data_IF_408315018874
#
_entry.id   IF_408315018874
#
_cell.length_a   1.000
_cell.length_b   1.000
_cell.length_c   1.000
_cell.angle_alpha   90.00
_cell.angle_beta   90.00
_cell.angle_gamma   90.00
#
_symmetry.space_group_name_H-M   'P 1'
#
loop_
_entity.id
_entity.type
_entity.pdbx_description
1 polymer ?
#
# COMPACT_ATOMS: atom_id res chain seq x y z
N UNK A 1 43.16 -3.57 -33.37
CA UNK A 1 42.67 -3.61 -31.76
C UNK A 1 41.20 -3.51 -31.63
N UNK A 2 40.63 -3.87 -30.88
CA UNK A 2 39.01 -4.04 -30.48
C UNK A 2 39.08 -2.85 -29.69
N UNK A 3 38.35 -1.97 -29.55
CA UNK A 3 38.66 -0.37 -28.87
C UNK A 3 37.10 -1.14 -27.81
N UNK A 4 37.26 -1.26 -26.48
CA UNK A 4 37.32 -1.70 -25.37
C UNK A 4 35.61 -0.18 -24.81
N UNK A 5 34.25 -0.94 -25.49
CA UNK A 5 33.54 0.11 -25.17
C UNK A 5 32.31 -0.05 -23.97
N UNK A 6 31.57 0.37 -23.22
CA UNK A 6 30.17 0.06 -22.54
C UNK A 6 29.57 1.23 -22.82
N UNK A 7 28.27 0.43 -22.55
CA UNK A 7 27.31 1.55 -22.78
C UNK A 7 26.19 1.67 -21.69
N UNK A 8 25.33 2.49 -21.38
CA UNK A 8 24.65 3.06 -20.69
C UNK A 8 23.45 3.13 -21.19
N UNK A 9 22.33 3.29 -20.81
CA UNK A 9 20.73 3.66 -21.87
C UNK A 9 19.81 4.17 -20.69
N UNK A 10 18.42 4.84 -21.07
CA UNK A 10 17.72 5.11 -20.45
C UNK A 10 16.64 4.82 -21.80
N UNK A 11 14.90 5.60 -21.33
CA UNK A 11 14.32 5.27 -22.21
C UNK A 11 14.54 6.08 -23.89
N UNK A 12 15.11 7.38 -23.70
CA UNK A 12 15.37 8.51 -24.41
C UNK A 12 16.39 8.69 -24.76
N UNK A 13 17.85 8.00 -24.80
CA UNK A 13 18.81 8.33 -24.85
C UNK A 13 19.71 7.06 -24.60
N UNK A 14 20.89 6.59 -25.34
CA UNK A 14 22.22 5.82 -25.01
C UNK A 14 23.17 6.46 -25.01
N UNK A 15 24.52 6.31 -24.00
CA UNK A 15 25.37 6.60 -23.48
C UNK A 15 25.90 5.83 -23.76
N UNK A 16 27.53 5.66 -25.02
CA UNK A 16 28.33 4.85 -25.54
C UNK A 16 29.69 5.68 -24.88
N UNK A 17 30.21 4.87 -23.77
CA UNK A 17 31.76 5.38 -22.97
C UNK A 17 32.51 4.50 -23.97
N UNK A 18 33.41 5.03 -24.61
CA UNK A 18 34.81 4.27 -25.46
C UNK A 18 36.05 4.51 -24.70
N UNK A 19 36.59 3.82 -24.24
CA UNK A 19 37.63 4.03 -23.56
C UNK A 19 39.59 4.13 -24.49
N UNK A 20 39.42 5.15 -24.89
CA UNK A 20 40.42 5.65 -25.66
C UNK A 20 41.00 6.41 -24.49
N UNK A 21 42.48 5.73 -24.00
CA UNK A 21 43.41 6.73 -23.46
C UNK A 21 44.46 7.41 -24.44
N UNK A 22 44.26 9.01 -23.58
CA UNK A 22 45.04 10.35 -24.50
C UNK A 22 44.17 10.69 -26.02
N UNK A 23 43.05 10.55 -25.75
CA UNK A 23 42.71 10.49 -27.37
C UNK A 23 42.82 12.86 -27.29
N UNK A 24 43.26 13.01 -28.64
CA UNK A 24 43.38 14.05 -28.83
C UNK A 24 42.11 14.32 -29.45
N UNK A 25 41.21 15.57 -28.81
CA UNK A 25 40.10 16.26 -29.40
C UNK A 25 40.34 16.75 -30.82
N UNK A 26 41.27 16.89 -31.04
CA UNK A 26 41.56 17.82 -32.52
C UNK A 26 41.44 16.42 -33.58
N UNK A 27 41.69 15.30 -33.65
CA UNK A 27 42.40 14.09 -33.87
C UNK A 27 41.20 12.96 -34.39
N UNK A 28 39.90 13.24 -33.58
CA UNK A 28 38.82 12.40 -33.13
C UNK A 28 37.61 12.82 -34.44
N UNK A 29 37.27 11.71 -35.21
CA UNK A 29 36.03 11.96 -35.85
C UNK A 29 34.92 11.01 -35.33
N UNK A 30 33.74 11.45 -35.25
CA UNK A 30 32.62 10.57 -34.89
C UNK A 30 31.50 11.25 -35.96
N UNK A 31 31.24 9.84 -36.93
CA UNK A 31 30.02 9.72 -37.62
C UNK A 31 28.72 9.01 -36.98
N UNK A 32 27.69 9.56 -37.11
CA UNK A 32 26.63 9.29 -36.64
C UNK A 32 25.39 9.13 -37.65
N UNK A 33 24.62 7.92 -37.99
CA UNK A 33 23.85 7.34 -39.13
C UNK A 33 22.46 6.82 -38.62
N UNK A 34 21.31 6.77 -38.63
CA UNK A 34 19.84 6.60 -38.00
C UNK A 34 20.04 5.10 -37.21
N UNK A 35 21.26 4.05 -38.12
CA UNK A 35 21.17 2.82 -37.27
C UNK A 35 23.16 2.44 -36.90
N UNK A 36 23.64 3.59 -37.40
CA UNK A 36 25.54 3.12 -37.41
C UNK A 36 25.97 4.39 -36.20
N UNK A 37 26.93 4.02 -35.57
CA UNK A 37 27.95 5.34 -35.09
C UNK A 37 29.15 4.68 -35.40
N UNK A 38 30.21 5.52 -36.09
CA UNK A 38 31.30 5.02 -36.38
C UNK A 38 32.75 6.01 -35.61
N UNK A 39 33.34 5.43 -34.62
CA UNK A 39 34.30 6.58 -33.80
C UNK A 39 36.02 6.05 -35.29
N UNK A 40 36.43 7.08 -35.00
CA UNK A 40 37.88 7.24 -35.59
C UNK A 40 38.81 8.18 -35.14
N UNK A 41 39.74 7.44 -34.38
CA UNK A 41 41.38 8.25 -33.97
C UNK A 41 42.57 7.50 -34.29
N UNK A 42 43.26 8.11 -35.58
CA UNK A 42 44.45 7.87 -35.35
C UNK A 42 44.16 6.63 -36.20
N UNK A 43 45.07 5.15 -35.96
CA UNK A 43 45.08 3.71 -36.37
C UNK A 43 43.46 2.92 -35.89
N UNK A 44 42.72 3.50 -35.04
CA UNK A 44 41.63 2.86 -33.87
C UNK A 44 40.53 3.19 -34.90
N UNK A 45 39.38 2.40 -35.22
CA UNK A 45 38.16 2.41 -35.58
C UNK A 45 37.33 1.63 -34.89
N UNK A 46 36.16 2.38 -34.28
CA UNK A 46 34.93 1.00 -33.49
C UNK A 46 33.95 1.51 -34.49
N UNK A 47 33.15 0.10 -35.16
CA UNK A 47 32.24 0.37 -35.89
C UNK A 47 30.83 -0.24 -35.27
N UNK A 48 30.07 0.53 -34.94
CA UNK A 48 28.95 0.26 -33.91
C UNK A 48 27.91 -0.38 -35.18
N UNK A 49 27.36 -1.19 -35.89
CA UNK A 49 26.36 -1.43 -36.43
C UNK A 49 25.74 -3.04 -37.17
N UNK A 50 24.66 -2.98 -36.99
CA UNK A 50 23.38 -2.52 -36.73
C UNK A 50 23.12 -1.93 -35.27
N UNK A 51 22.53 -0.68 -35.37
CA UNK A 51 22.40 -0.15 -33.65
C UNK A 51 20.85 -0.75 -33.65
N UNK A 52 20.62 -0.93 -32.19
CA UNK A 52 19.38 -2.17 -32.00
C UNK A 52 17.97 -1.00 -32.47
N UNK A 53 18.65 0.16 -32.35
CA UNK A 53 17.23 1.14 -32.63
C UNK A 53 17.49 2.50 -33.77
N UNK A 54 16.89 3.33 -33.93
CA UNK A 54 17.04 4.06 -34.68
C UNK A 54 17.61 5.97 -33.79
N UNK A 55 18.67 6.53 -33.95
CA UNK A 55 19.13 7.41 -33.57
C UNK A 55 18.97 8.51 -34.38
N UNK A 56 18.68 9.65 -33.60
CA UNK A 56 18.31 11.19 -34.25
C UNK A 56 19.77 11.75 -34.22
N UNK A 57 20.39 11.51 -36.23
CA UNK A 57 22.10 11.72 -36.05
C UNK A 57 22.59 13.60 -35.57
N UNK A 58 21.48 14.32 -35.57
CA UNK A 58 21.63 15.76 -35.71
C UNK A 58 21.36 15.83 -34.13
N UNK A 59 20.65 15.21 -33.06
CA UNK A 59 20.48 15.28 -31.83
C UNK A 59 22.07 15.01 -30.99
N UNK A 60 22.39 14.17 -31.98
CA UNK A 60 24.01 13.14 -31.03
C UNK A 60 25.00 14.08 -30.93
N UNK A 61 25.20 14.07 -29.50
CA UNK A 61 26.70 15.46 -29.37
C UNK A 61 27.96 13.79 -29.02
N UNK A 62 29.26 14.58 -28.58
CA UNK A 62 30.28 13.75 -27.80
C UNK A 62 31.09 14.68 -27.21
N UNK A 63 31.45 13.97 -25.96
CA UNK A 63 32.37 14.77 -24.77
C UNK A 63 33.62 13.58 -24.96
N UNK A 64 34.94 14.54 -25.25
CA UNK A 64 36.25 13.60 -25.08
C UNK A 64 36.91 14.27 -23.51
N UNK A 65 37.38 12.89 -22.84
CA UNK A 65 38.17 12.82 -21.91
C UNK A 65 39.10 12.58 -22.20
N UNK A 66 40.15 12.67 -20.69
CA UNK A 66 41.64 12.23 -20.70
C UNK A 66 41.39 10.15 -20.77
N UNK A 67 40.73 9.83 -20.28
CA UNK A 67 40.59 8.14 -20.13
C UNK A 67 39.64 7.96 -21.34
N UNK A 68 38.79 8.25 -21.69
CA UNK A 68 37.36 7.86 -22.49
C UNK A 68 36.84 8.83 -23.75
N UNK A 69 35.89 8.63 -24.15
CA UNK A 69 35.27 9.30 -24.71
C UNK A 69 33.93 9.28 -24.90
N UNK A 70 32.52 10.50 -24.22
CA UNK A 70 31.46 9.99 -23.83
C UNK A 70 30.51 10.32 -25.46
N UNK A 71 30.27 9.59 -25.25
CA UNK A 71 29.11 9.57 -26.72
C UNK A 71 27.79 9.56 -26.70
N UNK A 72 26.58 10.60 -26.85
CA UNK A 72 25.03 10.43 -26.50
C UNK A 72 24.40 10.34 -27.63
N UNK A 73 23.72 9.32 -27.51
CA UNK A 73 22.85 9.04 -28.88
C UNK A 73 21.39 9.19 -28.44
N UNK A 74 20.52 10.16 -28.90
CA UNK A 74 19.45 10.44 -28.82
C UNK A 74 18.36 9.33 -29.50
N UNK A 75 17.89 8.35 -29.21
CA UNK A 75 17.02 7.71 -29.68
C UNK A 75 15.48 8.26 -30.63
N UNK A 76 15.21 7.84 -31.66
CA UNK A 76 13.92 8.57 -31.87
C UNK A 76 12.93 7.89 -31.99
N UNK A 77 12.72 6.45 -31.44
CA UNK A 77 11.50 5.23 -30.65
C UNK A 77 11.86 5.55 -28.93
N UNK A 78 10.81 5.50 -28.26
CA UNK A 78 11.15 5.86 -26.84
C UNK A 78 11.16 4.09 -26.54
N UNK A 79 11.83 3.78 -25.71
CA UNK A 79 12.39 2.58 -24.96
C UNK A 79 14.15 2.10 -24.94
N UNK A 80 14.11 1.15 -23.93
CA UNK A 80 15.08 0.20 -24.03
C UNK A 80 15.66 -0.38 -25.19
N UNK A 81 16.88 -0.78 -25.60
CA UNK A 81 17.33 -1.58 -26.44
C UNK A 81 17.52 -3.11 -25.66
N UNK A 82 18.09 -2.93 -24.62
CA UNK A 82 18.69 -4.49 -23.67
C UNK A 82 19.48 -4.72 -24.81
N UNK A 83 20.31 -4.39 -25.75
CA UNK A 83 21.73 -4.33 -26.24
C UNK A 83 21.88 -3.39 -27.51
N UNK A 84 23.17 -3.36 -27.52
CA UNK A 84 23.44 -1.72 -28.05
C UNK A 84 23.69 -2.23 -30.04
N UNK A 85 23.71 -3.99 -30.07
CA UNK A 85 23.95 -4.02 -31.81
C UNK A 85 22.61 -5.39 -31.99
N UNK A 86 21.81 -5.05 -33.19
CA UNK A 86 20.76 -5.79 -33.29
C UNK A 86 19.78 -5.61 -34.32
N UNK A 87 19.56 -6.94 -35.17
CA UNK A 87 18.17 -6.69 -36.01
C UNK A 87 17.22 -6.30 -35.04
N UNK A 88 16.78 -5.03 -34.77
CA UNK A 88 15.01 -4.57 -34.45
C UNK A 88 14.58 -4.68 -35.79
N UNK A 89 13.44 -4.80 -35.55
CA UNK A 89 12.28 -4.77 -36.59
C UNK A 89 12.02 -3.21 -36.58
N UNK A 90 11.78 -2.57 -37.68
CA UNK A 90 11.60 -0.88 -37.52
C UNK A 90 10.21 -0.42 -36.82
N UNK A 91 10.11 -0.01 -35.40
CA UNK A 91 8.47 0.69 -35.12
C UNK A 91 7.78 1.97 -36.48
N UNK A 92 8.62 2.00 -36.71
CA UNK A 92 8.19 3.20 -38.11
C UNK A 92 7.48 2.48 -39.13
N UNK A 93 7.11 1.65 -39.36
CA UNK A 93 6.03 0.61 -40.12
C UNK A 93 4.97 0.98 -40.11
N UNK A 94 4.08 1.18 -38.58
CA UNK A 94 2.64 1.20 -38.47
C UNK A 94 2.55 3.03 -37.93
N UNK A 95 2.82 4.00 -38.64
CA UNK A 95 2.19 5.45 -38.03
C UNK A 95 1.96 5.61 -39.68
N UNK A 96 0.79 5.39 -40.44
CA UNK A 96 -0.11 6.27 -41.06
C UNK A 96 -1.28 7.05 -40.11
N UNK A 97 -1.37 8.03 -40.14
CA UNK A 97 -2.37 9.30 -39.87
C UNK A 97 -4.03 8.92 -38.59
N UNK A 98 -3.45 9.40 -37.41
CA UNK A 98 -4.94 10.39 -37.62
C UNK A 98 -4.13 11.94 -36.31
N UNK A 99 -3.53 12.65 -36.75
CA UNK A 99 -4.04 13.94 -35.52
C UNK A 99 -5.37 13.95 -35.50
N UNK A 100 -5.98 14.50 -34.49
CA UNK A 100 -7.35 15.24 -33.57
C UNK A 100 -6.94 16.48 -33.70
N UNK A 101 -7.41 17.46 -33.06
CA UNK A 101 -7.12 18.40 -32.92
C UNK A 101 -7.70 18.42 -31.58
N UNK A 102 -7.05 19.46 -30.25
CA UNK A 102 -7.48 19.71 -28.86
C UNK A 102 -8.63 20.64 -28.95
N UNK A 103 -9.81 20.35 -28.56
CA UNK A 103 -10.97 21.84 -27.68
C UNK A 103 -10.41 22.92 -26.95
N UNK A 104 -9.93 23.86 -27.14
CA UNK A 104 -9.82 24.56 -25.82
C UNK A 104 -11.41 24.66 -25.33
N UNK A 105 -11.63 24.11 -23.85
CA UNK A 105 -12.56 24.04 -22.78
C UNK A 105 -12.58 25.28 -21.84
N UNK A 106 -13.44 26.01 -21.86
CA UNK A 106 -13.79 26.92 -20.71
C UNK A 106 -13.54 26.10 -19.22
N UNK A 107 -13.07 26.72 -18.47
CA UNK A 107 -13.35 26.38 -17.11
C UNK A 107 -14.94 26.19 -16.20
N UNK A 108 -15.42 25.26 -16.29
CA UNK A 108 -16.34 25.35 -14.99
C UNK A 108 -16.35 24.91 -13.77
N UNK A 109 -17.02 25.28 -13.03
CA UNK A 109 -17.31 25.21 -11.59
C UNK A 109 -17.70 23.82 -11.38
N UNK A 110 -17.32 23.18 -10.53
CA UNK A 110 -18.05 21.50 -10.43
C UNK A 110 -18.30 21.52 -8.89
N UNK A 111 -18.67 22.89 -8.42
CA UNK A 111 -19.40 22.66 -6.81
C UNK A 111 -20.83 23.08 -6.83
N UNK A 112 -21.48 23.28 -8.02
CA UNK A 112 -22.52 23.67 -8.16
C UNK A 112 -23.65 22.23 -8.01
N UNK A 113 -23.09 21.60 -8.70
CA UNK A 113 -23.63 20.01 -9.30
C UNK A 113 -23.73 18.72 -8.01
N UNK A 114 -23.29 18.86 -7.34
CA UNK A 114 -23.51 18.27 -5.83
C UNK A 114 -25.00 18.44 -5.46
N UNK A 115 -25.53 19.60 -5.36
CA UNK A 115 -26.16 20.35 -4.73
C UNK A 115 -28.04 19.92 -5.40
N UNK A 116 -27.99 19.83 -6.86
CA UNK A 116 -29.04 19.38 -7.65
C UNK A 116 -29.18 17.68 -7.46
N UNK A 117 -28.33 16.99 -7.67
CA UNK A 117 -28.13 15.53 -7.50
C UNK A 117 -28.92 15.31 -6.23
N UNK A 118 -28.49 15.86 -5.00
CA UNK A 118 -28.97 15.47 -3.41
C UNK A 118 -30.21 15.63 -3.66
N UNK A 119 -31.23 16.47 -4.46
CA UNK A 119 -32.38 17.58 -4.13
C UNK A 119 -33.66 16.65 -5.15
N UNK A 120 -32.78 16.39 -6.59
CA UNK A 120 -34.04 15.55 -7.78
C UNK A 120 -34.17 13.91 -7.15
N UNK A 121 -33.66 13.33 -5.94
CA UNK A 121 -34.01 11.86 -6.30
C UNK A 121 -35.57 11.40 -5.18
N UNK A 122 -36.93 11.52 -5.86
CA UNK A 122 -38.00 11.34 -4.93
C UNK A 122 -37.95 10.12 -4.53
N UNK A 123 -38.01 10.30 -3.36
CA UNK A 123 -38.14 8.86 -2.51
C UNK A 123 -39.56 8.49 -2.85
N UNK A 124 -39.48 6.45 -3.25
CA UNK A 124 -40.53 6.16 -3.11
C UNK A 124 -41.29 5.80 -2.21
N UNK A 125 -42.25 5.44 -1.45
CA UNK A 125 -43.25 5.74 -0.14
C UNK A 125 -43.68 3.39 -0.62
N UNK A 126 -43.93 3.22 0.83
CA UNK A 126 -44.03 2.30 1.43
C UNK A 126 -45.39 1.56 1.01
N UNK A 127 -46.01 2.57 0.15
CA UNK A 127 -47.23 2.04 -0.41
C UNK A 127 -46.93 1.22 -1.77
N UNK A 128 -46.05 1.32 -2.31
CA UNK A 128 -45.76 0.66 -3.56
C UNK A 128 -44.94 -0.65 -4.01
N UNK A 129 -44.16 -0.87 -2.77
CA UNK A 129 -43.69 -2.35 -2.68
C UNK A 129 -43.60 -2.73 -1.16
N UNK A 130 -43.65 -4.12 -0.67
CA UNK A 130 -43.89 -4.04 0.80
C UNK A 130 -42.90 -4.88 1.41
N UNK A 131 -41.79 -4.93 -0.09
CA UNK A 131 -40.32 -5.81 0.22
C UNK A 131 -38.94 -4.93 0.00
N UNK A 132 -38.89 -3.69 -0.06
CA UNK A 132 -38.15 -2.91 -0.43
C UNK A 132 -37.45 -2.26 0.84
N UNK A 133 -36.72 -2.80 1.57
CA UNK A 133 -36.03 -2.05 2.70
C UNK A 133 -35.28 -2.83 3.73
N UNK A 134 -34.04 -2.89 4.13
CA UNK A 134 -33.28 -3.27 5.03
C UNK A 134 -33.36 -2.53 6.53
N UNK A 135 -32.49 -2.96 7.19
CA UNK A 135 -32.04 -2.51 8.93
C UNK A 135 -32.50 -0.92 8.48
N UNK A 136 -31.77 -0.08 7.60
CA UNK A 136 -31.75 1.41 7.87
C UNK A 136 -33.06 2.20 7.15
N UNK A 137 -34.13 1.59 7.08
CA UNK A 137 -35.27 2.09 6.65
C UNK A 137 -36.39 1.75 8.01
N UNK A 138 -35.69 1.03 9.02
CA UNK A 138 -36.72 1.04 10.29
C UNK A 138 -35.90 1.98 11.36
N UNK A 139 -35.15 2.34 11.21
CA UNK A 139 -34.18 3.70 12.53
C UNK A 139 -35.53 4.65 12.34
N UNK A 140 -35.96 5.61 11.15
CA UNK A 140 -36.78 6.88 10.68
C UNK A 140 -38.33 6.06 11.52
N UNK A 141 -38.64 5.18 11.41
CA UNK A 141 -40.09 4.74 11.54
C UNK A 141 -40.18 4.47 12.84
N UNK A 142 -38.94 4.05 14.01
CA UNK A 142 -39.00 3.41 15.32
C UNK A 142 -38.58 5.48 15.70
N UNK A 143 -37.61 6.12 15.60
CA UNK A 143 -37.69 7.33 15.71
C UNK A 143 -38.77 8.36 15.91
N UNK A 144 -39.53 8.35 14.84
CA UNK A 144 -41.14 8.93 14.98
C UNK A 144 -42.03 8.65 15.70
N UNK A 145 -41.87 6.84 16.13
CA UNK A 145 -42.77 6.36 17.03
C UNK A 145 -42.08 6.76 18.24
N UNK A 146 -41.25 6.77 18.80
CA UNK A 146 -40.59 7.35 20.03
C UNK A 146 -40.84 8.51 20.40
N UNK A 147 -40.63 9.78 19.28
CA UNK A 147 -40.64 11.23 19.84
C UNK A 147 -42.71 11.37 19.98
N UNK A 148 -43.29 10.85 19.23
CA UNK A 148 -44.40 11.54 19.46
C UNK A 148 -45.47 10.31 20.59
N UNK A 149 -44.80 9.43 21.32
CA UNK A 149 -45.13 8.75 22.18
C UNK A 149 -44.99 9.33 23.71
N UNK A 150 -45.75 9.67 24.90
CA UNK A 150 -45.76 9.29 26.13
C UNK A 150 -44.65 8.87 27.31
N UNK A 151 -44.19 9.04 28.16
CA UNK A 151 -43.02 8.81 29.25
C UNK A 151 -43.28 7.04 29.54
N UNK A 152 -44.70 6.68 30.01
CA UNK A 152 -44.83 5.64 30.18
C UNK A 152 -44.62 4.90 28.98
N UNK A 153 -45.20 4.95 28.02
CA UNK A 153 -44.99 4.23 26.50
C UNK A 153 -43.43 4.13 26.32
N UNK A 154 -42.84 5.21 26.00
CA UNK A 154 -41.41 5.46 25.73
C UNK A 154 -40.08 4.15 26.95
N UNK A 155 -41.20 4.12 28.02
CA UNK A 155 -40.55 2.98 29.23
C UNK A 155 -40.78 1.47 28.64
N UNK A 156 -42.01 1.47 28.62
CA UNK A 156 -42.67 0.01 28.06
C UNK A 156 -41.64 -0.27 26.68
N UNK A 157 -41.38 0.15 25.65
CA UNK A 157 -40.49 0.18 24.73
C UNK A 157 -39.98 0.23 24.66
N UNK A 158 -38.64 0.78 25.55
CA UNK A 158 -37.26 0.58 25.79
C UNK A 158 -36.87 -0.75 26.45
N UNK A 159 -38.10 -0.92 27.50
CA UNK A 159 -38.21 -2.26 28.39
C UNK A 159 -38.12 -3.74 27.66
N UNK A 160 -39.23 -3.49 26.66
CA UNK A 160 -39.78 -4.75 25.68
C UNK A 160 -38.29 -4.94 24.96
N UNK A 161 -37.79 -3.59 24.65
CA UNK A 161 -37.29 -3.90 23.60
C UNK A 161 -35.53 -5.05 24.24
N UNK A 162 -35.31 -4.31 25.25
CA UNK A 162 -34.08 -5.00 25.82
C UNK A 162 -34.26 -6.20 26.44
N UNK A 163 -35.80 -6.66 26.55
CA UNK A 163 -36.25 -8.16 27.38
C UNK A 163 -35.68 -9.28 26.30
N UNK A 164 -36.38 -8.40 25.01
CA UNK A 164 -36.78 -9.47 23.58
C UNK A 164 -35.36 -9.53 23.10
N UNK A 165 -34.36 -8.97 23.55
CA UNK A 165 -33.43 -9.15 22.34
C UNK A 165 -33.43 -8.35 21.16
N UNK A 166 -34.83 -7.37 21.20
CA UNK A 166 -34.94 -6.49 19.88
C UNK A 166 -36.04 -7.03 18.84
N UNK A 167 -36.04 -8.11 19.29
CA UNK A 167 -37.15 -8.93 18.36
C UNK A 167 -39.02 -8.43 18.50
N UNK A 168 -39.37 -7.45 19.96
CA UNK A 168 -40.72 -7.32 19.70
C UNK A 168 -40.62 -6.24 21.04
N UNK A 169 -41.42 -5.22 20.00
CA UNK A 169 -42.00 -4.09 20.90
C UNK A 169 -43.53 -3.98 21.59
N UNK A 170 -43.14 -3.69 22.21
CA UNK A 170 -44.70 -3.31 23.16
C UNK A 170 -44.97 -1.84 23.71
N UNK A 171 -46.08 -1.35 23.80
CA UNK A 171 -46.23 -0.13 23.65
C UNK A 171 -47.12 -0.07 25.10
N UNK A 172 -47.47 -0.88 25.68
CA UNK A 172 -48.41 -0.93 26.78
C UNK A 172 -47.92 -1.14 28.06
N UNK A 173 -47.19 -0.19 29.05
CA UNK A 173 -46.97 -0.28 30.10
C UNK A 173 -47.46 -1.36 30.89
N UNK A 174 -48.50 -1.46 31.66
CA UNK A 174 -48.94 -1.68 32.75
C UNK A 174 -49.04 -3.70 32.10
N UNK A 175 -48.84 -3.82 31.11
CA UNK A 175 -48.35 -5.27 30.53
C UNK A 175 -47.18 -5.76 30.50
N UNK A 176 -45.95 -5.13 30.25
CA UNK A 176 -44.55 -5.10 30.40
C UNK A 176 -44.08 -5.09 31.89
N UNK A 177 -44.78 -4.26 32.25
CA UNK A 177 -44.38 -4.32 34.33
C UNK A 177 -45.17 -5.76 35.28
N UNK A 178 -45.78 -6.49 34.46
CA UNK A 178 -46.95 -7.71 35.49
C UNK A 178 -46.37 -9.06 35.45
N UNK A 179 -44.55 -9.04 33.85
CA UNK A 179 -43.92 -10.26 33.83
C UNK A 179 -43.06 -9.78 32.30
N UNK A 180 -42.03 -10.57 32.23
CA UNK A 180 -40.72 -10.66 31.41
C UNK A 180 -41.34 -11.14 29.67
N UNK A 181 -40.76 -10.04 29.20
CA UNK A 181 -41.34 -10.14 27.92
C UNK A 181 -40.99 -11.33 26.50
N UNK A 182 -42.01 -12.16 26.25
CA UNK A 182 -41.26 -13.64 25.92
C UNK A 182 -40.90 -13.22 24.41
N UNK A 183 -39.72 -13.48 23.74
CA UNK A 183 -39.11 -13.56 22.70
C UNK A 183 -39.71 -14.59 21.49
N UNK A 184 -40.57 -13.62 20.61
CA UNK A 184 -41.25 -13.70 19.65
C UNK A 184 -40.48 -13.79 18.16
N UNK A 185 -39.83 -14.52 17.33
CA UNK A 185 -38.75 -14.27 15.99
C UNK A 185 -40.09 -14.52 15.32
N UNK A 186 -39.61 -13.59 13.73
CA UNK A 186 -40.65 -13.85 12.53
C UNK A 186 -40.64 -14.66 12.09
N UNK A 187 -41.95 -14.90 11.41
CA UNK A 187 -42.16 -16.34 10.80
C UNK A 187 -40.95 -16.75 9.81
N UNK A 188 -40.73 -17.80 10.26
CA UNK A 188 -40.11 -18.37 9.83
C UNK A 188 -38.41 -18.73 9.76
N UNK A 189 -38.29 -18.05 11.20
CA UNK A 189 -37.15 -18.05 11.75
C UNK A 189 -37.35 -18.64 13.25
N UNK A 190 -35.99 -19.07 13.39
CA UNK A 190 -35.88 -19.95 14.92
C UNK A 190 -34.66 -19.37 15.89
N UNK A 191 -34.83 -19.12 17.08
CA UNK A 191 -34.29 -18.17 17.91
C UNK A 191 -32.92 -19.13 18.78
N UNK A 192 -31.73 -18.99 18.16
CA UNK A 192 -30.67 -19.53 18.61
C UNK A 192 -29.67 -18.82 19.70
N UNK A 193 -29.82 -19.51 20.99
CA UNK A 193 -28.58 -18.79 22.38
C UNK A 193 -27.68 -19.20 21.78
N UNK A 194 -26.43 -18.32 21.75
CA UNK A 194 -25.15 -18.76 21.41
C UNK A 194 -24.99 -19.42 22.63
N UNK A 195 -25.18 -21.20 22.72
CA UNK A 195 -25.03 -21.55 24.20
C UNK A 195 -23.29 -22.56 23.18
N UNK A 196 -22.19 -22.46 23.19
CA UNK A 196 -21.37 -22.99 22.72
C UNK A 196 -20.53 -22.27 24.00
N UNK A 197 -20.35 -23.34 24.68
CA UNK A 197 -19.41 -23.68 25.47
C UNK A 197 -19.09 -24.83 24.38
N UNK A 198 -17.74 -24.62 23.75
CA UNK A 198 -16.91 -25.36 23.45
C UNK A 198 -15.89 -25.96 24.32
N UNK A 199 -15.58 -27.41 24.79
CA UNK A 199 -15.12 -27.95 25.72
C UNK A 199 -13.69 -26.71 25.84
N UNK A 200 -13.36 -25.70 27.19
CA UNK A 200 -12.02 -25.02 27.58
C UNK A 200 -11.62 -26.04 27.34
N UNK A 201 -10.99 -26.53 26.42
CA UNK A 201 -9.41 -27.28 26.57
C UNK A 201 -8.44 -26.05 27.06
N UNK A 202 -7.89 -26.18 27.99
CA UNK A 202 -6.89 -25.42 28.46
C UNK A 202 -6.39 -24.87 27.36
N UNK A 203 -5.28 -23.30 27.49
CA UNK A 203 -4.64 -22.77 26.64
C UNK A 203 -3.55 -23.66 26.38
N UNK A 204 -3.53 -24.27 24.88
CA UNK A 204 -2.59 -24.66 24.76
C UNK A 204 -1.63 -23.60 24.59
N UNK A 205 -0.26 -24.09 25.21
CA UNK A 205 0.87 -22.75 24.82
C UNK A 205 1.40 -23.22 23.71
N UNK A 206 1.01 -22.23 22.60
CA UNK A 206 1.67 -21.77 21.68
C UNK A 206 0.48 -21.04 20.82
N UNK A 207 0.02 -20.09 21.63
CA UNK A 207 -0.53 -19.04 20.74
C UNK A 207 0.65 -18.06 20.16
N UNK A 208 0.83 -18.82 18.82
CA UNK A 208 1.93 -17.81 17.85
C UNK A 208 1.53 -16.75 17.55
N UNK A 209 2.32 -15.91 17.41
CA UNK A 209 2.26 -14.21 18.01
C UNK A 209 2.21 -13.88 16.22
N UNK A 210 1.22 -13.30 15.46
CA UNK A 210 1.29 -13.42 14.11
C UNK A 210 1.25 -11.71 13.60
N UNK A 211 2.16 -11.17 13.36
CA UNK A 211 2.81 -10.18 12.93
C UNK A 211 2.34 -9.73 11.00
N UNK A 212 1.97 -8.85 10.90
CA UNK A 212 1.54 -7.88 9.44
C UNK A 212 2.35 -7.26 9.49
N UNK A 213 3.61 -6.84 8.53
CA UNK A 213 4.22 -5.95 8.13
C UNK A 213 3.48 -4.95 7.03
N UNK A 214 3.69 -4.10 7.15
CA UNK A 214 3.26 -2.61 6.88
C UNK A 214 3.93 -1.52 5.98
N UNK A 215 4.55 -1.07 4.54
CA UNK A 215 5.53 -0.78 4.22
C UNK A 215 5.58 -0.04 3.00
N UNK A 216 5.89 1.12 2.37
CA UNK A 216 5.45 2.18 1.23
C UNK A 216 7.43 1.49 0.39
N UNK A 217 7.52 1.28 -0.83
CA UNK A 217 8.57 0.81 -1.23
C UNK A 217 8.61 0.85 -2.78
N UNK A 218 9.50 1.69 -3.92
CA UNK A 218 10.09 1.63 -5.05
C UNK A 218 9.88 0.12 -5.57
N UNK A 219 10.10 -0.10 -6.84
CA UNK A 219 10.13 -1.22 -7.52
C UNK A 219 11.38 -2.27 -6.99
N UNK A 220 12.43 -1.17 -6.96
CA UNK A 220 13.71 -1.90 -6.02
C UNK A 220 13.52 -2.23 -4.48
N UNK A 221 12.56 -2.16 -3.74
CA UNK A 221 12.79 -2.26 -2.25
C UNK A 221 13.10 -1.10 -1.92
N UNK A 222 13.32 0.02 -2.41
CA UNK A 222 14.00 1.48 -1.64
C UNK A 222 12.67 1.68 -0.81
N UNK A 223 13.27 1.78 0.39
CA UNK A 223 12.11 2.49 1.49
C UNK A 223 12.40 3.73 2.41
N UNK A 224 14.03 4.42 1.71
CA UNK A 224 14.26 5.32 2.74
C UNK A 224 15.33 6.34 1.65
N UNK A 225 15.44 7.55 1.95
CA UNK A 225 17.14 8.52 1.77
C UNK A 225 16.97 9.12 3.05
N UNK A 226 18.37 9.34 3.55
CA UNK A 226 19.09 10.26 4.46
C UNK A 226 18.03 9.66 5.63
N UNK A 227 17.59 8.71 6.19
CA UNK A 227 16.58 9.04 7.28
C UNK A 227 15.43 9.52 7.55
N UNK A 228 14.74 9.50 5.66
CA UNK A 228 13.09 9.84 5.72
C UNK A 228 12.81 9.07 4.61
N UNK A 229 11.44 9.61 4.66
CA UNK A 229 10.75 8.82 3.11
C UNK A 229 10.86 9.72 1.98
N UNK A 230 11.68 9.24 0.94
CA UNK A 230 11.33 10.24 -0.39
C UNK A 230 10.39 10.84 -1.09
N UNK A 231 9.48 10.44 -0.60
CA UNK A 231 8.00 10.57 -1.35
C UNK A 231 7.34 11.68 -0.23
N UNK A 232 5.89 11.98 -0.76
CA UNK A 232 5.41 12.79 -0.01
C UNK A 232 3.73 12.49 -0.61
N UNK A 233 3.44 11.31 -0.42
CA UNK A 233 2.10 11.05 -0.45
C UNK A 233 1.02 10.78 0.38
N UNK A 234 0.25 11.92 0.29
CA UNK A 234 -1.07 12.21 1.64
C UNK A 234 -1.69 11.29 1.90
N UNK A 235 -2.45 10.63 0.43
CA UNK A 235 -3.33 9.57 0.73
C UNK A 235 -2.49 8.29 0.92
N UNK A 236 -1.47 7.62 0.65
CA UNK A 236 -0.44 6.77 1.19
C UNK A 236 -0.57 6.71 2.71
N UNK A 237 -0.35 8.05 3.59
CA UNK A 237 -0.06 7.89 4.73
C UNK A 237 -1.49 7.95 5.47
N UNK A 238 -2.25 8.53 5.04
CA UNK A 238 -3.76 8.41 5.36
C UNK A 238 -4.44 6.87 5.34
N UNK A 239 -3.82 6.30 3.98
CA UNK A 239 -3.89 4.52 4.38
C UNK A 239 -3.45 3.82 5.36
N UNK A 240 -2.47 4.00 5.23
CA UNK A 240 -1.07 3.69 6.74
C UNK A 240 -2.02 4.16 8.47
N UNK A 241 -2.51 4.80 8.09
CA UNK A 241 -2.87 5.61 9.87
C UNK A 241 -4.17 4.82 9.24
N UNK A 242 -5.27 4.89 8.77
CA UNK A 242 -6.20 3.80 8.84
C UNK A 242 -6.46 2.41 8.92
N UNK A 243 -5.27 1.93 8.31
CA UNK A 243 -5.06 0.49 8.55
C UNK A 243 -4.59 0.09 9.81
N UNK A 244 -3.45 0.99 9.96
CA UNK A 244 -3.05 0.38 11.62
C UNK A 244 -3.95 0.83 12.85
N UNK A 245 -4.99 2.18 12.95
CA UNK A 245 -5.17 2.28 14.03
C UNK A 245 -6.69 1.69 13.59
N UNK A 246 -7.37 1.06 12.83
CA UNK A 246 -8.75 0.37 12.83
C UNK A 246 -8.95 -1.14 13.48
N UNK A 247 -9.57 -0.63 14.54
CA UNK A 247 -9.57 -1.92 15.53
C UNK A 247 -10.89 -1.84 15.71
N UNK A 248 -11.84 -3.02 15.95
CA UNK A 248 -12.93 -3.06 16.92
C UNK A 248 -13.16 -2.98 17.64
N UNK A 249 -14.75 -2.42 18.25
CA UNK A 249 -15.11 -1.58 19.24
C UNK A 249 -13.79 -2.31 20.48
N UNK A 250 -13.38 -1.85 21.42
CA UNK A 250 -12.85 -2.19 23.06
C UNK A 250 -11.92 -3.01 22.86
N UNK A 251 -10.82 -3.29 21.76
CA UNK A 251 -9.72 -3.38 21.04
C UNK A 251 -8.60 -2.49 20.56
N UNK A 252 -7.07 -2.72 20.45
CA UNK A 252 -6.52 -1.87 19.83
C UNK A 252 -5.51 -2.28 19.59
N UNK A 253 -5.28 -1.73 18.16
CA UNK A 253 -3.79 -2.53 17.30
C UNK A 253 -2.57 -1.77 17.75
N UNK A 254 -1.10 -2.21 17.78
CA UNK A 254 -0.51 -2.09 18.14
C UNK A 254 0.81 -2.02 17.05
N UNK A 255 1.71 -0.89 16.76
CA UNK A 255 2.74 -0.73 16.16
C UNK A 255 3.50 -0.87 16.89
N UNK A 256 5.24 -1.24 16.14
CA UNK A 256 6.26 -1.55 16.39
C UNK A 256 7.50 -1.56 15.39
N UNK A 257 8.32 -0.71 15.97
CA UNK A 257 9.21 0.05 14.89
C UNK A 257 10.81 0.33 15.63
N UNK A 258 11.43 0.26 14.95
CA UNK A 258 12.88 0.65 15.18
C UNK A 258 13.08 2.54 15.77
N UNK A 259 14.02 2.63 16.40
CA UNK A 259 14.17 3.78 17.45
C UNK A 259 14.36 4.79 16.29
N UNK A 260 15.11 4.15 14.61
CA UNK A 260 15.70 5.48 14.06
C UNK A 260 14.07 5.77 13.23
N UNK A 261 13.21 4.91 13.09
CA UNK A 261 11.75 5.20 12.76
C UNK A 261 11.24 6.19 13.37
N UNK A 262 11.26 6.08 14.66
CA UNK A 262 10.67 6.82 15.97
C UNK A 262 11.40 8.12 15.70
N UNK A 263 12.54 8.16 15.77
CA UNK A 263 13.02 9.72 15.65
C UNK A 263 12.73 10.45 14.02
N UNK A 264 12.22 9.60 12.97
CA UNK A 264 12.25 10.44 11.66
C UNK A 264 10.59 11.03 11.79
N UNK A 265 9.76 10.31 12.56
CA UNK A 265 8.42 10.99 12.52
C UNK A 265 8.77 11.73 13.22
N UNK A 266 7.56 13.18 12.47
CA UNK A 266 7.68 14.51 13.29
C UNK A 266 7.21 14.37 14.65
N UNK A 267 7.70 15.43 15.66
CA UNK A 267 7.01 15.22 17.07
C UNK A 267 5.62 15.50 17.01
N UNK A 268 4.71 16.06 16.01
CA UNK A 268 3.65 16.60 15.99
C UNK A 268 2.47 15.18 15.75
N UNK A 269 3.68 14.24 15.44
CA UNK A 269 2.76 12.89 15.01
C UNK A 269 2.37 11.86 15.83
N UNK A 270 4.20 12.45 16.69
CA UNK A 270 4.47 11.15 17.84
C UNK A 270 3.69 11.51 18.75
N UNK A 271 3.25 10.62 19.38
CA UNK A 271 2.99 9.07 19.54
C UNK A 271 2.14 8.99 18.55
N UNK A 272 1.94 7.78 18.12
CA UNK A 272 1.07 7.83 16.94
C UNK A 272 -0.94 7.12 17.64
N UNK A 273 -1.29 8.48 17.46
CA UNK A 273 -2.80 8.53 17.75
C UNK A 273 -3.60 6.89 17.87
N UNK A 274 -3.93 6.12 18.94
CA UNK A 274 -5.51 5.52 18.72
C UNK A 274 -4.58 4.25 18.48
N UNK A 275 -3.26 3.89 19.17
CA UNK A 275 -2.34 2.50 18.96
C UNK A 275 -1.62 2.65 19.54
N UNK A 276 -1.14 1.10 20.49
CA UNK A 276 0.03 1.07 21.36
C UNK A 276 1.37 1.54 20.55
N UNK A 277 2.15 2.50 21.25
CA UNK A 277 3.26 2.55 20.48
C UNK A 277 4.23 1.73 21.11
N UNK A 278 5.22 0.81 20.04
CA UNK A 278 6.58 0.25 20.56
C UNK A 278 7.59 0.68 20.07
N UNK A 279 8.35 0.80 20.76
CA UNK A 279 9.65 1.48 20.41
C UNK A 279 11.00 0.30 20.69
N UNK A 280 11.60 -0.50 19.50
CA UNK A 280 13.21 -1.01 19.62
C UNK A 280 14.15 0.25 19.78
N UNK A 281 14.71 -0.24 20.83
CA UNK A 281 16.18 0.26 21.29
C UNK A 281 17.11 -0.65 22.24
N UNK A 282 18.13 -0.46 21.70
CA UNK A 282 19.19 -1.43 22.77
C UNK A 282 19.92 -0.25 23.51
N UNK A 283 19.95 1.44 23.26
CA UNK A 283 20.17 2.18 23.71
C UNK A 283 19.69 2.61 25.28
N UNK A 284 20.53 2.76 26.41
CA UNK A 284 19.89 2.85 27.65
C UNK A 284 19.32 4.74 27.68
N UNK A 285 18.80 4.72 28.52
CA UNK A 285 18.89 6.70 29.32
C UNK A 285 18.46 6.98 28.60
N UNK A 286 17.32 6.92 27.36
CA UNK A 286 16.84 7.55 26.35
C UNK A 286 15.43 7.81 26.72
N UNK A 287 14.84 9.18 27.08
CA UNK A 287 13.70 9.62 27.64
C UNK A 287 12.79 9.54 26.33
N UNK A 288 11.01 8.55 26.78
CA UNK A 288 10.03 8.56 25.94
C UNK A 288 9.18 9.08 26.41
N UNK A 289 8.21 9.30 26.20
CA UNK A 289 7.14 10.16 26.61
C UNK A 289 6.20 8.38 27.41
N UNK A 290 5.51 8.66 28.27
CA UNK A 290 5.30 7.48 29.21
C UNK A 290 3.84 7.03 28.30
N UNK A 291 3.81 7.24 27.27
CA UNK A 291 2.63 6.95 26.35
C UNK A 291 2.75 5.67 25.55
N UNK A 292 4.53 5.72 25.36
CA UNK A 292 5.28 4.90 24.66
C UNK A 292 5.93 3.50 25.20
N UNK A 293 5.58 2.34 24.98
CA UNK A 293 6.59 1.52 25.34
C UNK A 293 7.93 1.28 24.85
N UNK A 294 8.77 0.82 25.17
CA UNK A 294 10.39 0.81 25.13
C UNK A 294 10.93 -0.68 25.46
N UNK A 295 11.54 -1.42 24.25
CA UNK A 295 12.02 -2.25 24.27
C UNK A 295 12.94 -3.03 23.96
N UNK A 296 14.02 -3.69 24.25
CA UNK A 296 15.74 -4.02 23.73
C UNK A 296 15.26 -4.89 22.45
N UNK A 297 14.51 -5.54 22.78
CA UNK A 297 14.25 -6.50 21.39
C UNK A 297 12.76 -6.94 21.12
N UNK A 298 12.40 -7.28 19.79
CA UNK A 298 11.25 -7.95 19.55
C UNK A 298 10.65 -8.61 20.56
N UNK A 299 11.14 -9.75 21.51
CA UNK A 299 10.86 -10.88 22.47
C UNK A 299 10.62 -10.16 23.23
N UNK A 300 10.49 -9.65 24.05
CA UNK A 300 10.46 -8.76 24.70
C UNK A 300 9.24 -7.63 24.67
N UNK A 301 8.71 -6.98 23.18
CA UNK A 301 7.55 -6.76 23.04
C UNK A 301 6.73 -7.61 22.93
N UNK A 302 6.84 -8.42 22.32
CA UNK A 302 5.30 -9.44 22.04
C UNK A 302 5.30 -9.86 23.80
N UNK A 303 5.69 -10.24 24.60
CA UNK A 303 5.64 -10.70 25.94
C UNK A 303 4.51 -9.44 26.31
N UNK A 304 5.44 -8.36 26.08
CA UNK A 304 4.39 -6.86 27.37
C UNK A 304 3.03 -7.02 26.15
N UNK A 305 3.32 -6.76 24.41
CA UNK A 305 2.00 -6.97 23.88
C UNK A 305 1.02 -8.14 24.29
N UNK A 306 1.01 -9.13 24.71
CA UNK A 306 0.24 -10.34 25.08
C UNK A 306 -0.31 -9.94 26.48
N UNK A 307 0.37 -9.49 27.25
CA UNK A 307 -0.30 -9.30 28.58
C UNK A 307 -1.26 -8.26 28.78
N UNK A 308 -1.66 -7.17 27.63
CA UNK A 308 -1.97 -6.11 27.51
C UNK A 308 -3.38 -6.92 27.57
N UNK A 309 -4.24 -6.42 28.43
CA UNK A 309 -5.99 -7.16 28.35
C UNK A 309 -7.05 -6.03 28.52
N UNK A 310 -6.19 -4.31 28.80
CA UNK A 310 -7.30 -3.66 28.68
C UNK A 310 -6.87 -2.28 28.32
N UNK A 311 -6.84 -2.52 26.76
CA UNK A 311 -7.84 -2.87 25.84
C UNK A 311 -6.53 -4.00 25.37
N UNK A 312 -7.39 -4.86 25.02
CA UNK A 312 -6.93 -6.29 24.59
C UNK A 312 -6.22 -5.62 22.89
N UNK A 313 -4.84 -6.42 22.51
CA UNK A 313 -4.46 -5.73 20.94
C UNK A 313 -5.12 -7.04 19.65
N UNK A 314 -5.40 -6.25 19.25
CA UNK A 314 -6.14 -6.78 18.26
C UNK A 314 -5.34 -7.41 17.08
N UNK A 315 -4.84 -6.73 16.63
CA UNK A 315 -3.48 -6.82 16.00
C UNK A 315 -1.98 -5.90 15.78
N UNK A 316 -1.03 -6.51 15.30
CA UNK A 316 0.14 -6.12 15.40
C UNK A 316 1.06 -5.52 14.54
N UNK A 317 1.34 -4.65 14.14
CA UNK A 317 1.83 -4.03 13.12
C UNK A 317 3.40 -3.37 13.53
N UNK A 318 3.92 -3.99 12.01
CA UNK A 318 5.59 -3.67 12.03
C UNK A 318 5.72 -2.65 10.70
N UNK A 319 6.02 -1.26 11.49
CA UNK A 319 5.86 -0.68 10.71
C UNK A 319 7.47 0.24 10.40
N UNK A 320 8.74 -0.69 10.27
CA UNK A 320 9.93 -0.65 9.93
C UNK A 320 10.92 -0.19 11.19
N UNK A 321 12.04 -0.09 10.81
CA UNK A 321 12.78 0.06 9.66
C UNK A 321 13.01 -0.88 9.15
N UNK A 322 14.27 -0.62 7.91
CA UNK A 322 14.88 -1.97 7.71
C UNK A 322 15.51 -2.96 7.96
N UNK A 323 16.78 -3.04 9.31
CA UNK A 323 17.16 -4.01 9.94
C UNK A 323 16.10 -4.58 10.77
N UNK A 324 14.81 -3.71 10.90
CA UNK A 324 14.14 -4.22 11.93
C UNK A 324 13.07 -5.23 10.66
N UNK A 325 12.65 -5.43 9.64
CA UNK A 325 11.75 -5.56 8.44
C UNK A 325 12.87 -7.16 8.07
N UNK A 326 14.12 -6.88 8.05
CA UNK A 326 15.32 -8.58 7.81
C UNK A 326 14.99 -9.06 8.77
N UNK A 327 15.42 -8.85 10.71
CA UNK A 327 15.61 -9.54 11.47
C UNK A 327 13.58 -10.12 11.24
N UNK A 328 12.69 -9.72 10.98
CA UNK A 328 11.30 -10.26 11.26
C UNK A 328 11.17 -11.55 9.79
N UNK A 329 11.43 -10.57 8.98
CA UNK A 329 11.15 -11.60 7.62
C UNK A 329 11.89 -13.01 7.89
N UNK A 330 12.70 -13.11 7.80
CA UNK A 330 13.97 -14.23 8.64
C UNK A 330 13.18 -15.11 9.53
N UNK A 331 12.41 -14.64 10.20
CA UNK A 331 11.91 -15.54 11.18
C UNK A 331 11.04 -16.76 10.71
N UNK A 332 11.69 -17.84 11.28
CA UNK A 332 10.91 -18.86 10.66
C UNK A 332 9.22 -18.93 11.53
N UNK A 333 7.84 -19.76 10.40
CA UNK A 333 6.62 -20.44 11.21
C UNK A 333 6.88 -20.35 12.62
N UNK A 334 7.46 -21.09 12.43
CA UNK A 334 7.54 -21.94 14.05
C UNK A 334 8.44 -21.39 15.20
N UNK A 335 8.51 -20.14 15.22
CA UNK A 335 9.22 -19.05 15.87
C UNK A 335 8.45 -19.18 17.09
N UNK A 336 8.81 -19.11 17.96
CA UNK A 336 7.75 -19.21 19.31
C UNK A 336 7.97 -17.83 20.03
N UNK A 337 8.67 -16.38 19.62
CA UNK A 337 8.51 -15.24 19.14
C UNK A 337 7.06 -14.62 19.02
N UNK A 338 7.51 -14.58 17.45
CA UNK A 338 6.88 -14.22 16.03
C UNK A 338 6.57 -14.42 14.78
N UNK A 339 5.87 -13.95 14.17
CA UNK A 339 6.56 -14.69 12.55
C UNK A 339 5.30 -13.78 11.61
N UNK A 340 6.02 -13.80 10.58
CA UNK A 340 5.08 -12.34 10.26
C UNK A 340 4.39 -13.15 8.87
N UNK A 341 3.37 -13.08 8.64
CA UNK A 341 2.55 -13.77 7.63
C UNK A 341 1.85 -13.12 6.98
N UNK A 342 1.59 -11.82 7.08
CA UNK A 342 0.85 -10.72 6.11
C UNK A 342 1.79 -9.45 5.66
N UNK A 343 2.14 -9.03 4.76
CA UNK A 343 2.63 -8.17 4.48
C UNK A 343 1.96 -6.92 3.38
N UNK A 344 1.37 -5.83 4.01
CA UNK A 344 0.72 -4.64 3.49
C UNK A 344 1.76 -3.91 2.85
N UNK A 345 2.34 -4.13 0.84
CA UNK A 345 2.30 -2.90 0.71
C UNK A 345 2.34 -1.88 -0.65
N UNK A 346 2.88 -1.15 -0.07
CA UNK A 346 2.43 0.03 -1.06
C UNK A 346 3.58 0.29 -2.20
N UNK A 347 3.15 -0.21 -3.24
CA UNK A 347 4.14 -0.66 -4.44
C UNK A 347 4.79 0.81 -5.19
N UNK A 348 5.52 1.86 -4.49
CA UNK A 348 5.71 2.90 -5.64
C UNK A 348 6.17 2.35 -6.89
N UNK A 349 5.52 3.12 -7.81
CA UNK A 349 5.65 2.95 -9.65
C UNK A 349 7.04 3.84 -10.05
N UNK A 350 6.51 5.39 -10.12
CA UNK A 350 6.47 6.39 -10.37
C UNK A 350 6.51 7.61 -9.68
N UNK A 351 7.77 8.38 -9.60
CA UNK A 351 9.16 8.14 -10.09
C UNK A 351 10.03 7.15 -9.28
N UNK A 352 11.03 6.42 -10.04
CA UNK A 352 11.44 4.79 -9.50
C UNK A 352 12.03 5.31 -8.14
N UNK A 353 12.92 6.54 -7.41
CA UNK A 353 13.57 7.46 -6.82
C UNK A 353 14.40 6.50 -6.59
N UNK A 354 15.38 6.32 -7.49
CA UNK A 354 16.80 6.00 -7.70
C UNK A 354 17.75 6.39 -6.41
N UNK A 355 17.56 7.47 -5.84
CA UNK A 355 18.66 8.05 -4.40
C UNK A 355 18.34 7.05 -3.52
N UNK A 356 17.28 6.43 -3.32
CA UNK A 356 17.04 5.40 -1.79
C UNK A 356 18.40 5.20 -1.30
N UNK A 357 18.76 5.33 -0.28
CA UNK A 357 19.77 4.37 0.88
C UNK A 357 19.33 3.36 1.60
N UNK A 358 18.19 3.44 2.05
CA UNK A 358 17.61 2.38 2.75
C UNK A 358 16.88 1.18 1.86
N UNK A 359 16.65 0.10 2.34
CA UNK A 359 16.12 -1.19 1.18
C UNK A 359 15.29 -1.82 2.11
N UNK A 360 14.34 -2.30 1.77
CA UNK A 360 13.41 -3.80 2.76
C UNK A 360 14.30 -4.85 1.49
N UNK A 361 14.74 -5.87 2.50
CA UNK A 361 14.48 -6.97 2.31
C UNK A 361 13.81 -7.52 1.20
N UNK A 362 14.16 -8.88 -0.21
CA UNK A 362 13.20 -8.80 -0.53
C UNK A 362 13.13 -10.65 -0.26
N UNK A 363 11.27 -10.07 0.10
CA UNK A 363 10.65 -11.05 0.38
C UNK A 363 10.49 -12.18 -0.49
N UNK A 364 10.02 -11.95 -1.48
CA UNK A 364 9.52 -12.66 -2.71
C UNK A 364 10.23 -13.86 -3.30
N UNK A 365 11.61 -13.36 -3.54
CA UNK A 365 12.84 -14.71 -3.62
C UNK A 365 13.19 -13.95 -5.00
N UNK A 366 14.49 -15.05 -5.39
CA UNK A 366 14.87 -14.89 -6.87
C UNK A 366 13.99 -15.47 -7.79
N UNK A 367 13.37 -14.67 -8.86
CA UNK A 367 12.42 -15.41 -10.08
C UNK A 367 13.36 -16.50 -10.09
N UNK A 368 13.42 -17.95 -9.73
CA UNK A 368 13.44 -19.07 -10.56
C UNK A 368 12.63 -20.10 -10.82
N UNK A 369 11.82 -19.44 -12.26
CA UNK A 369 11.29 -20.14 -13.25
C UNK A 369 9.56 -20.94 -12.11
N UNK A 370 9.74 -20.82 -10.94
CA UNK A 370 8.62 -21.77 -10.80
C UNK A 370 7.41 -20.48 -9.79
N UNK A 371 6.20 -20.82 -9.26
CA UNK A 371 5.25 -20.03 -9.40
C UNK A 371 5.25 -19.46 -7.34
N UNK A 372 6.75 -19.98 -6.96
CA UNK A 372 6.50 -20.46 -5.39
C UNK A 372 7.32 -19.06 -4.61
N UNK A 373 7.24 -17.64 -4.65
CA UNK A 373 7.44 -16.71 -3.85
C UNK A 373 8.19 -16.95 -2.52
N UNK A 374 8.71 -18.14 -2.21
CA UNK A 374 8.77 -18.52 -0.70
C UNK A 374 7.53 -18.90 0.32
N UNK A 375 6.41 -18.98 -0.60
CA UNK A 375 5.43 -19.44 -0.13
C UNK A 375 4.60 -18.27 0.41
N UNK A 376 4.87 -16.90 -0.15
CA UNK A 376 4.09 -15.95 -0.11
C UNK A 376 3.14 -15.59 -1.74
N UNK A 377 2.05 -15.70 -1.34
CA UNK A 377 1.16 -15.16 -2.52
C UNK A 377 0.26 -13.48 -2.31
N UNK A 378 0.07 -12.77 -3.16
CA UNK A 378 -0.25 -11.84 -3.65
C UNK A 378 -1.90 -12.25 -3.22
N UNK A 379 -2.65 -11.38 -2.56
CA UNK A 379 -3.73 -11.65 -1.90
C UNK A 379 -5.01 -11.17 -3.51
N UNK A 380 -5.86 -11.29 -3.22
CA UNK A 380 -6.90 -10.37 -4.47
C UNK A 380 -7.58 -9.27 -3.70
N UNK A 381 -7.90 -7.80 -4.61
CA UNK A 381 -8.96 -7.52 -4.15
C UNK A 381 -9.28 -7.69 -2.83
N UNK A 382 -10.92 -8.48 -2.90
CA UNK A 382 -11.64 -8.80 -1.79
C UNK A 382 -11.03 -9.40 -0.75
N UNK A 383 -10.35 -10.12 -0.94
CA UNK A 383 -9.51 -10.48 0.58
C UNK A 383 -8.67 -9.34 1.13
N UNK A 384 -8.25 -8.43 0.24
CA UNK A 384 -7.82 -7.20 1.36
C UNK A 384 -8.47 -6.48 1.65
N UNK A 385 -9.98 -6.68 1.30
CA UNK A 385 -10.72 -5.43 1.44
C UNK A 385 -11.69 -6.08 2.74
N UNK A 386 -11.77 -6.91 2.78
CA UNK A 386 -12.05 -8.37 4.02
C UNK A 386 -11.15 -8.08 5.18
N UNK A 387 -10.02 -8.23 4.88
CA UNK A 387 -9.02 -7.88 6.21
C UNK A 387 -8.68 -6.48 6.73
N UNK A 388 -8.35 -5.58 5.78
CA UNK A 388 -8.57 -3.93 6.17
C UNK A 388 -10.11 -3.94 6.43
N UNK A 389 -11.18 -4.64 5.99
CA UNK A 389 -12.64 -3.65 6.79
C UNK A 389 -13.40 -3.07 5.87
N UNK A 390 -12.44 -2.65 5.15
CA UNK A 390 -13.16 -1.20 4.03
C UNK A 390 -12.58 -1.57 2.85
N UNK A 391 -13.07 -1.07 1.95
CA UNK A 391 -12.56 -1.02 0.13
C UNK A 391 -11.91 -0.03 0.52
N UNK A 392 -10.38 -0.93 -0.29
CA UNK A 392 -8.93 -0.18 -0.80
C UNK A 392 -9.12 -0.14 -1.96
N UNK A 393 -8.68 1.32 -2.50
CA UNK A 393 -9.04 1.78 -3.50
C UNK A 393 -8.09 0.79 -5.00
N UNK A 394 -8.43 -0.11 -5.82
CA UNK A 394 -7.87 -1.04 -6.49
C UNK A 394 -6.75 -0.18 -7.96
N UNK A 395 -5.52 -0.54 -8.07
CA UNK A 395 -5.34 -0.29 -9.43
C UNK A 395 -3.97 1.07 -8.91
N UNK A 396 -3.55 1.45 -9.65
CA UNK A 396 -2.84 2.40 -9.99
C UNK A 396 -3.26 3.75 -9.32
N UNK A 397 -2.60 4.34 -8.21
CA UNK A 397 -3.04 5.65 -7.76
C UNK A 397 -2.00 6.49 -7.93
N UNK A 398 -2.58 8.05 -8.19
CA UNK A 398 -1.87 8.73 -8.61
C UNK A 398 -2.30 9.74 -7.40
N UNK A 399 -0.70 10.65 -6.46
CA UNK A 399 -1.26 11.53 -5.70
C UNK A 399 0.50 12.09 -5.48
N UNK A 400 0.58 13.83 -5.56
CA UNK A 400 1.56 14.01 -5.63
C UNK A 400 2.89 14.11 -7.19
N UNK A 401 2.15 13.47 -8.23
CA UNK A 401 3.09 12.72 -8.90
C UNK A 401 3.61 11.83 -8.27
N UNK A 402 3.16 11.08 -7.49
CA UNK A 402 3.79 9.98 -7.71
C UNK A 402 2.54 8.74 -7.93
N UNK A 403 2.70 7.56 -8.63
CA UNK A 403 1.74 6.67 -8.67
C UNK A 403 2.24 5.29 -8.16
N UNK A 404 1.45 4.84 -7.50
CA UNK A 404 1.69 3.39 -6.54
C UNK A 404 0.66 2.55 -6.88
N UNK A 405 0.59 1.30 -6.14
CA UNK A 405 -0.25 0.73 -5.66
C UNK A 405 -0.42 -0.12 -4.27
N UNK A 406 -1.43 -0.76 -3.54
CA UNK A 406 -1.73 -1.19 -2.86
C UNK A 406 -1.86 -2.64 -2.64
N UNK A 407 -0.87 -3.69 -2.16
CA UNK A 407 -1.05 -4.57 -2.46
C UNK A 407 -0.90 -5.40 -0.88
N UNK A 408 -1.42 -6.68 -0.57
CA UNK A 408 -1.74 -7.61 0.21
C UNK A 408 -0.32 -8.79 -0.14
N UNK A 409 0.26 -9.28 0.57
CA UNK A 409 1.06 -10.44 0.36
C UNK A 409 0.77 -10.98 1.82
N UNK A 410 0.10 -12.64 1.90
CA UNK A 410 0.30 -13.47 2.48
C UNK A 410 1.03 -14.65 1.97
N UNK A 411 1.35 -15.26 3.50
CA UNK A 411 2.46 -16.70 3.00
C UNK A 411 1.40 -17.26 3.98
N UNK A 412 1.54 -18.65 3.18
CA UNK A 412 0.52 -19.51 3.31
C UNK A 412 0.70 -20.38 4.97
N UNK A 413 -0.17 -20.32 5.66
CA UNK A 413 0.03 -20.85 6.91
C UNK A 413 0.68 -22.20 7.31
#
# INVERSE_FOLDING_TARGET
MSIRHEYYENDERTTLSIFDRGADPDKISLAFEPRKVTYTHGDKTLILEPLKGQINPDACDYTVGKVKVEVRLVKIAQGRWGGLIGDSPDPLANSASTTAPTPKGQRKNWDSVTTEILSSEKERTIEDDPNVGGDSAVNPFFQKLFADADDDTKRAMMKSYQESGGTTLSTNWEEVQKGRVDVKPPEGQEWRKCSNQLPVSSPSATQMSRLTLIVAATRTNGIGENGRLPWHVPQEMAYFARVTSKAPPGQQNAVIMGRHTWESIPDKYRPLKDRVNVVLSRKSGLQFDDSVQVHRDLASAMDQLRSLTEPPIHRMFLIGGAMLYSASLQLPRTSPVAYVDRVLLTRIITPPFDHCDVFMPDFLGEWIGSKDFNGWKQATAEEMDEWCGFAVPQGVQQDNGVEYEFQLWVRDT
#
